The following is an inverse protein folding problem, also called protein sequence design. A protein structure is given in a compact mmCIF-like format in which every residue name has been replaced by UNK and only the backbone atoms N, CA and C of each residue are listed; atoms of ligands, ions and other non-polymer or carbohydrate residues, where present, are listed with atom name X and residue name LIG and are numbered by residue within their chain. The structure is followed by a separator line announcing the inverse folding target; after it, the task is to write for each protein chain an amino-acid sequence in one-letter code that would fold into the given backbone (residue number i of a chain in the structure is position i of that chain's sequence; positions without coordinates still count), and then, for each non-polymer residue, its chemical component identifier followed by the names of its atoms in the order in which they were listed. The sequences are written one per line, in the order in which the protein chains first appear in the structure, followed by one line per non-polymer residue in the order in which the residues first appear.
data_IF_059748092675
#
_entry.id   IF_059748092675
#
_cell.length_a   1.000
_cell.length_b   1.000
_cell.length_c   1.000
_cell.angle_alpha   90.00
_cell.angle_beta   90.00
_cell.angle_gamma   90.00
#
_symmetry.space_group_name_H-M   'P 1'
#
loop_
_entity.id
_entity.type
_entity.pdbx_description
1 polymer ?
#
# COMPACT_ATOMS: atom_id res chain seq x y z
N UNK A 1 4.69 7.42 -19.29
CA UNK A 1 4.49 6.52 -17.80
C UNK A 1 3.57 5.34 -17.84
N UNK A 2 3.87 4.13 -16.39
CA UNK A 2 2.56 3.09 -16.70
C UNK A 2 2.21 2.92 -15.50
N UNK A 3 1.09 3.09 -15.16
CA UNK A 3 0.14 3.13 -13.97
C UNK A 3 -0.84 1.24 -14.12
N UNK A 4 -0.38 1.01 -12.53
CA UNK A 4 -1.57 0.01 -12.49
C UNK A 4 -2.24 0.73 -11.82
N UNK A 5 -3.59 0.28 -12.51
CA UNK A 5 -5.01 1.14 -12.19
C UNK A 5 -6.55 -0.09 -12.10
N UNK A 6 -7.30 0.33 -11.41
CA UNK A 6 -8.38 -1.14 -11.19
C UNK A 6 -9.24 0.06 -11.71
N UNK A 7 -9.11 1.21 -12.50
CA UNK A 7 -10.04 2.21 -13.08
C UNK A 7 -10.11 1.93 -14.79
N UNK A 8 -9.93 1.31 -15.30
CA UNK A 8 -9.69 1.22 -16.69
C UNK A 8 -9.03 2.30 -17.33
N UNK A 9 -8.44 2.60 -18.68
CA UNK A 9 -8.26 3.50 -19.28
C UNK A 9 -8.79 5.04 -19.04
N UNK A 10 -10.32 4.68 -19.09
CA UNK A 10 -11.45 5.84 -19.36
C UNK A 10 -11.45 6.71 -17.81
N UNK A 11 -11.05 5.70 -16.55
CA UNK A 11 -11.69 5.93 -15.60
C UNK A 11 -10.56 6.77 -14.45
N UNK A 12 -9.58 5.99 -15.05
CA UNK A 12 -8.01 6.50 -14.03
C UNK A 12 -7.46 7.89 -14.12
N UNK A 13 -7.81 8.28 -15.28
CA UNK A 13 -7.77 10.26 -15.05
C UNK A 13 -8.38 10.91 -14.06
N UNK A 14 -9.64 10.88 -13.75
CA UNK A 14 -10.22 11.35 -12.72
C UNK A 14 -9.80 10.70 -11.66
N UNK A 15 -9.32 10.19 -11.01
CA UNK A 15 -8.57 9.32 -9.81
C UNK A 15 -7.02 9.87 -9.82
N UNK A 16 -6.78 10.63 -10.77
CA UNK A 16 -5.22 10.80 -10.51
C UNK A 16 -5.32 12.39 -9.79
N UNK A 17 -4.68 12.30 -8.87
CA UNK A 17 -4.50 13.65 -8.09
C UNK A 17 -3.87 14.74 -9.16
N UNK A 18 -4.35 16.38 -9.15
CA UNK A 18 -4.47 17.55 -9.92
C UNK A 18 -3.09 17.41 -10.66
N UNK A 19 -2.10 17.83 -9.53
CA UNK A 19 -1.09 18.13 -9.30
C UNK A 19 -0.13 16.91 -10.27
N UNK A 20 -0.51 15.81 -9.83
CA UNK A 20 -0.33 14.90 -11.22
C UNK A 20 -0.73 14.99 -12.67
N UNK A 21 -1.94 14.98 -12.81
CA UNK A 21 -2.46 15.55 -13.93
C UNK A 21 -1.64 16.37 -14.78
N UNK A 22 -1.50 17.55 -14.03
CA UNK A 22 -0.69 18.99 -14.61
C UNK A 22 1.04 18.40 -14.72
N UNK A 23 1.56 17.99 -14.09
CA UNK A 23 3.01 17.19 -14.93
C UNK A 23 2.97 16.29 -15.70
N UNK A 24 2.10 14.93 -16.16
CA UNK A 24 1.41 14.78 -17.01
C UNK A 24 1.19 15.64 -18.26
N UNK A 25 0.62 16.71 -18.67
CA UNK A 25 0.54 17.56 -19.68
C UNK A 25 1.54 18.29 -19.84
N UNK A 26 1.94 18.85 -18.58
CA UNK A 26 3.06 19.52 -18.40
C UNK A 26 4.90 18.84 -19.91
N UNK A 27 4.81 17.91 -19.55
CA UNK A 27 5.59 17.08 -19.51
C UNK A 27 5.85 16.18 -21.00
N UNK A 28 4.22 16.46 -21.54
CA UNK A 28 3.63 15.36 -22.60
C UNK A 28 3.93 13.98 -22.45
N UNK A 29 3.36 13.61 -21.31
CA UNK A 29 3.63 11.90 -20.94
C UNK A 29 2.90 11.23 -21.70
N UNK A 30 3.08 10.09 -22.27
CA UNK A 30 2.14 8.91 -22.98
C UNK A 30 2.09 8.30 -21.67
N UNK A 31 0.51 7.87 -21.55
CA UNK A 31 0.47 7.29 -19.98
C UNK A 31 -0.16 5.86 -20.86
N UNK A 32 0.27 4.89 -20.25
CA UNK A 32 -0.36 3.54 -19.98
C UNK A 32 -0.97 2.79 -19.15
N UNK A 33 -1.95 2.06 -18.81
CA UNK A 33 -2.75 1.84 -17.89
C UNK A 33 -3.25 0.14 -18.16
N UNK A 34 -2.81 -0.46 -17.05
CA UNK A 34 -3.31 -1.72 -17.00
C UNK A 34 -4.13 -2.24 -15.17
N UNK A 35 -4.42 -3.02 -15.05
CA UNK A 35 -5.05 -3.62 -14.39
C UNK A 35 -4.74 -4.89 -14.32
N UNK A 36 -3.37 -4.56 -13.23
CA UNK A 36 -2.37 -5.69 -12.91
C UNK A 36 -2.73 -6.75 -12.24
N UNK A 37 -3.71 -6.44 -11.34
CA UNK A 37 -4.21 -6.80 -10.06
C UNK A 37 -4.95 -8.05 -10.71
N UNK A 38 -6.04 -7.30 -11.44
CA UNK A 38 -7.25 -8.36 -12.03
C UNK A 38 -6.34 -9.29 -12.86
N UNK A 39 -5.27 -8.69 -13.61
CA UNK A 39 -4.34 -10.34 -14.33
C UNK A 39 -3.84 -11.13 -13.50
N UNK A 40 -3.37 -10.65 -12.04
CA UNK A 40 -2.50 -11.89 -11.15
C UNK A 40 -3.86 -12.57 -11.00
N UNK A 41 -5.09 -12.24 -10.54
CA UNK A 41 -5.69 -13.05 -10.35
C UNK A 41 -6.57 -13.59 -10.79
N UNK A 42 -6.59 -13.44 -12.02
CA UNK A 42 -7.11 -14.29 -13.16
C UNK A 42 -5.93 -15.50 -13.06
N UNK A 43 -5.11 -15.44 -13.47
CA UNK A 43 -3.94 -16.17 -13.86
C UNK A 43 -3.46 -17.18 -12.86
N UNK A 44 -3.75 -17.03 -11.65
CA UNK A 44 -3.20 -17.69 -9.83
C UNK A 44 -2.21 -16.96 -9.58
N UNK A 45 -1.57 -15.88 -10.00
CA UNK A 45 -0.37 -15.48 -9.47
C UNK A 45 -0.96 -14.41 -8.28
N UNK A 46 -2.52 -14.39 -7.98
CA UNK A 46 -3.00 -13.87 -6.51
C UNK A 46 -2.03 -12.26 -6.44
N UNK A 47 -1.63 -11.72 -4.93
CA UNK A 47 -1.34 -10.63 -5.33
C UNK A 47 0.24 -10.27 -6.45
N UNK A 48 0.66 -11.20 -6.69
CA UNK A 48 2.02 -10.86 -7.29
C UNK A 48 2.38 -10.42 -8.81
N UNK A 49 2.30 -9.12 -8.72
CA UNK A 49 2.03 -7.89 -10.06
C UNK A 49 3.66 -8.10 -11.00
N UNK A 50 4.41 -8.22 -10.64
CA UNK A 50 5.64 -7.72 -10.82
C UNK A 50 6.39 -8.30 -12.70
N UNK A 51 5.80 -9.59 -12.16
CA UNK A 51 6.22 -10.07 -14.03
C UNK A 51 5.18 -9.29 -14.76
N UNK A 52 4.21 -9.34 -14.30
CA UNK A 52 2.79 -8.13 -15.44
C UNK A 52 3.55 -6.66 -15.68
N UNK A 53 3.77 -6.14 -14.68
CA UNK A 53 4.62 -4.95 -14.81
C UNK A 53 5.62 -4.85 -15.76
N UNK A 54 6.90 -5.95 -15.20
CA UNK A 54 7.91 -6.21 -16.11
C UNK A 54 7.53 -5.95 -17.57
N UNK A 55 6.10 -7.07 -17.71
CA UNK A 55 5.98 -7.28 -19.39
C UNK A 55 5.63 -5.87 -19.91
N UNK A 56 4.71 -5.56 -19.48
CA UNK A 56 4.28 -4.22 -19.99
C UNK A 56 5.10 -2.85 -20.18
N UNK A 57 6.07 -2.73 -19.14
CA UNK A 57 7.06 -1.98 -19.15
C UNK A 57 7.78 -2.21 -20.64
N UNK A 58 8.56 -3.35 -20.42
CA UNK A 58 9.45 -3.90 -21.76
C UNK A 58 8.77 -3.33 -22.63
N UNK A 59 7.34 -4.14 -23.20
CA UNK A 59 6.43 -3.23 -23.91
C UNK A 59 6.66 -2.25 -25.02
N UNK A 60 6.46 -1.19 -24.08
CA UNK A 60 6.33 0.39 -24.09
C UNK A 60 7.52 1.39 -24.03
N UNK A 61 8.87 0.48 -23.55
CA UNK A 61 10.46 0.92 -23.55
C UNK A 61 10.70 1.61 -24.68
N UNK A 62 10.90 0.06 -25.82
CA UNK A 62 11.17 0.27 -27.25
C UNK A 62 12.93 -0.08 -26.38
N UNK A 63 13.14 -0.51 -25.59
CA UNK A 63 14.85 -0.77 -25.59
C UNK A 63 14.99 -1.80 -25.87
N UNK A 64 14.48 -2.70 -26.42
CA UNK A 64 14.72 -4.36 -27.14
C UNK A 64 13.10 -4.65 -27.57
N UNK A 65 12.99 -5.34 -28.51
CA UNK A 65 11.81 -5.38 -29.05
C UNK A 65 10.97 -6.13 -28.46
N UNK A 66 9.77 -6.17 -28.89
CA UNK A 66 8.51 -6.59 -27.85
C UNK A 66 8.39 -8.31 -27.63
N UNK A 67 9.07 -8.83 -28.60
CA UNK A 67 8.73 -10.39 -28.75
C UNK A 67 10.04 -11.04 -28.19
N UNK A 68 11.31 -10.17 -28.49
CA UNK A 68 12.49 -10.78 -27.32
C UNK A 68 12.31 -10.16 -25.88
N UNK A 69 11.81 -9.06 -25.55
CA UNK A 69 11.72 -9.35 -23.74
C UNK A 69 10.59 -9.99 -23.73
N UNK A 70 10.02 -10.51 -24.14
CA UNK A 70 8.75 -11.84 -23.70
C UNK A 70 9.52 -12.98 -23.70
N UNK A 71 10.59 -13.17 -24.46
CA UNK A 71 10.91 -14.62 -25.10
C UNK A 71 12.14 -14.21 -23.58
N UNK A 72 13.10 -13.11 -23.03
CA UNK A 72 13.53 -13.30 -22.08
C UNK A 72 13.04 -13.27 -20.95
N UNK A 73 11.62 -12.90 -20.54
CA UNK A 73 11.48 -12.75 -19.34
C UNK A 73 10.97 -14.29 -19.26
N UNK A 74 10.14 -15.01 -20.29
CA UNK A 74 9.57 -16.40 -20.37
C UNK A 74 10.97 -17.04 -20.06
N UNK A 75 12.51 -17.12 -20.34
CA UNK A 75 13.45 -17.89 -19.64
C UNK A 75 13.86 -17.47 -18.63
N UNK A 76 13.87 -16.18 -18.18
CA UNK A 76 14.14 -15.98 -17.12
C UNK A 76 13.23 -16.46 -15.65
N UNK A 77 11.70 -16.51 -15.93
CA UNK A 77 10.78 -17.19 -15.42
C UNK A 77 11.25 -19.02 -14.86
N UNK A 78 11.29 -19.71 -16.41
CA UNK A 78 11.81 -20.96 -16.25
C UNK A 78 12.77 -21.05 -15.67
N UNK A 79 14.23 -20.26 -15.55
CA UNK A 79 15.38 -20.31 -14.72
C UNK A 79 14.95 -20.70 -12.93
N UNK A 80 14.10 -19.15 -12.60
CA UNK A 80 14.08 -18.88 -11.49
C UNK A 80 12.88 -19.82 -10.70
N UNK A 81 12.16 -20.41 -11.45
CA UNK A 81 10.46 -21.16 -10.75
C UNK A 81 10.12 -22.23 -11.03
N UNK A 82 11.54 -23.14 -11.89
CA UNK A 82 11.46 -24.31 -12.02
C UNK A 82 11.79 -25.89 -10.78
N UNK A 83 12.26 -25.16 -10.14
CA UNK A 83 12.56 -25.20 -8.79
C UNK A 83 11.14 -25.29 -7.43
N UNK A 84 10.17 -24.34 -8.27
CA UNK A 84 9.28 -24.72 -7.59
C UNK A 84 7.91 -25.29 -8.36
N UNK A 85 8.35 -25.90 -9.19
CA UNK A 85 7.32 -26.85 -10.36
C UNK A 85 6.90 -26.14 -11.04
N UNK A 86 6.15 -26.76 -12.36
CA UNK A 86 5.84 -26.61 -13.22
C UNK A 86 4.68 -25.90 -13.44
N UNK A 87 3.93 -25.66 -12.63
CA UNK A 87 2.96 -24.87 -12.33
C UNK A 87 2.89 -23.50 -12.03
N UNK A 88 4.04 -23.10 -11.21
CA UNK A 88 4.26 -21.85 -11.11
C UNK A 88 5.17 -21.16 -12.39
N UNK A 89 5.75 -22.03 -12.82
CA UNK A 89 6.25 -21.80 -14.11
C UNK A 89 4.74 -21.41 -14.99
N UNK A 90 4.26 -21.84 -15.61
CA UNK A 90 2.69 -22.27 -16.18
C UNK A 90 2.07 -21.17 -15.95
N UNK A 91 1.91 -20.26 -14.93
CA UNK A 91 0.67 -19.58 -14.01
C UNK A 91 1.73 -18.18 -14.39
N UNK A 92 3.07 -18.12 -14.47
CA UNK A 92 3.63 -16.64 -14.77
C UNK A 92 3.82 -16.89 -15.90
N UNK A 93 3.91 -17.79 -17.02
CA UNK A 93 3.96 -17.36 -18.65
C UNK A 93 2.37 -17.09 -18.79
N UNK A 94 1.43 -17.49 -18.38
CA UNK A 94 -0.05 -17.23 -18.65
C UNK A 94 -0.07 -16.16 -18.16
N UNK A 95 0.19 -15.22 -17.24
CA UNK A 95 0.32 -13.84 -16.80
C UNK A 95 0.96 -12.89 -17.62
N UNK A 96 2.48 -13.39 -18.23
CA UNK A 96 3.30 -12.46 -19.58
C UNK A 96 2.05 -12.65 -20.68
N UNK A 97 1.97 -13.79 -20.91
CA UNK A 97 0.83 -13.77 -21.95
C UNK A 97 -0.84 -12.69 -22.09
N UNK A 98 -1.22 -12.69 -20.87
CA UNK A 98 -2.72 -11.97 -20.64
C UNK A 98 -1.87 -10.37 -20.09
N UNK A 99 -0.60 -10.06 -19.80
CA UNK A 99 -0.33 -9.06 -19.42
C UNK A 99 -0.61 -7.92 -20.57
N UNK A 100 -0.31 -8.42 -21.65
CA UNK A 100 -0.19 -7.18 -22.84
C UNK A 100 -1.63 -6.75 -23.73
N UNK A 101 -2.75 -7.73 -23.27
CA UNK A 101 -4.17 -7.61 -24.21
C UNK A 101 -4.80 -6.37 -22.79
N UNK A 102 -4.37 -6.48 -21.47
CA UNK A 102 -4.70 -5.57 -20.53
C UNK A 102 -3.97 -4.29 -20.83
N UNK A 103 -3.05 -3.51 -21.23
CA UNK A 103 -2.29 -2.72 -21.81
C UNK A 103 -2.53 -2.09 -22.13
N UNK A 104 -3.40 -0.45 -22.14
CA UNK A 104 -4.18 0.21 -22.89
C UNK A 104 -3.19 1.94 -22.89
N UNK A 105 -3.37 2.39 -23.86
CA UNK A 105 -2.88 3.74 -23.58
C UNK A 105 -3.94 4.34 -23.62
N UNK A 106 -3.92 5.38 -22.94
CA UNK A 106 -5.02 5.99 -22.55
C UNK A 106 -4.21 7.84 -23.14
N UNK A 107 -5.86 7.93 -23.34
CA UNK A 107 -6.15 9.23 -24.29
C UNK A 107 -5.81 10.68 -23.02
N UNK A 108 -5.55 11.46 -23.06
CA UNK A 108 -5.53 12.63 -22.10
C UNK A 108 -6.68 13.36 -22.45
N UNK A 109 -7.58 13.51 -21.40
CA UNK A 109 -8.79 14.40 -21.78
C UNK A 109 -8.19 15.80 -21.88
N UNK A 110 -8.97 16.59 -21.62
CA UNK A 110 -8.95 18.37 -22.06
C UNK A 110 -9.06 19.01 -20.83
N UNK A 111 -9.20 17.88 -19.52
CA UNK A 111 -9.59 19.04 -18.81
C UNK A 111 -8.74 17.93 -17.56
N UNK A 112 -8.82 18.94 -16.18
CA UNK A 112 -7.93 18.42 -14.87
C UNK A 112 -9.03 18.08 -13.65
N UNK A 113 -9.34 17.23 -13.05
CA UNK A 113 -9.99 16.98 -12.20
C UNK A 113 -9.69 18.09 -10.99
N UNK A 114 -10.56 18.08 -9.84
CA UNK A 114 -10.57 18.85 -8.50
C UNK A 114 -9.74 17.95 -7.36
N UNK A 115 -9.58 17.05 -7.94
CA UNK A 115 -8.81 16.79 -6.70
C UNK A 115 -7.80 16.94 -6.23
N UNK A 116 -7.86 17.53 -4.97
CA UNK A 116 -6.25 17.50 -4.38
C UNK A 116 -6.13 16.62 -3.90
N UNK A 117 -4.33 16.45 -3.45
CA UNK A 117 -3.77 15.45 -2.33
C UNK A 117 -4.67 15.89 -0.99
N UNK A 118 -4.42 14.89 0.00
CA UNK A 118 -4.55 15.80 1.36
C UNK A 118 -3.29 15.71 1.51
N UNK A 119 -3.17 16.35 2.93
CA UNK A 119 -2.57 17.38 3.46
C UNK A 119 -1.63 15.93 4.00
N UNK A 120 0.00 15.88 3.58
CA UNK A 120 0.83 14.64 4.17
C UNK A 120 0.42 14.39 5.61
N UNK A 121 0.69 15.32 6.36
CA UNK A 121 0.38 15.52 8.06
C UNK A 121 -1.01 16.46 8.36
N UNK A 122 -1.57 15.75 9.05
CA UNK A 122 -2.76 16.63 9.63
C UNK A 122 -2.43 18.48 10.24
N UNK A 123 -3.27 19.12 10.32
CA UNK A 123 -2.78 20.86 10.11
C UNK A 123 -2.30 20.76 11.97
N UNK A 124 -2.83 20.00 13.05
CA UNK A 124 -2.42 19.73 14.35
C UNK A 124 -1.62 19.31 14.58
N UNK A 125 -0.96 18.93 13.78
CA UNK A 125 0.63 17.94 13.67
C UNK A 125 1.55 19.20 15.00
N UNK A 126 2.68 18.70 15.62
CA UNK A 126 3.65 19.34 15.46
C UNK A 126 4.59 20.13 14.35
N UNK A 127 5.33 20.98 14.79
CA UNK A 127 6.10 21.72 13.93
C UNK A 127 7.31 20.90 13.21
N UNK A 128 7.90 20.23 14.04
CA UNK A 128 8.81 19.26 13.72
C UNK A 128 8.41 18.36 12.36
N UNK A 129 7.23 17.41 12.77
CA UNK A 129 6.67 16.93 11.43
C UNK A 129 6.10 17.54 10.32
N UNK A 130 5.67 18.56 10.82
CA UNK A 130 5.33 19.58 9.34
C UNK A 130 6.21 19.78 8.34
N UNK A 131 7.22 20.45 8.89
CA UNK A 131 8.46 20.67 8.34
C UNK A 131 9.52 19.82 7.73
N UNK A 132 9.58 18.75 8.65
CA UNK A 132 10.56 18.07 8.51
C UNK A 132 10.01 16.29 8.06
N UNK A 133 9.26 16.41 9.04
CA UNK A 133 8.84 14.86 8.52
C UNK A 133 8.31 14.52 7.50
N UNK A 134 7.26 15.35 7.44
CA UNK A 134 6.16 15.62 6.18
C UNK A 134 7.06 15.99 4.81
N UNK A 135 8.03 16.60 4.78
CA UNK A 135 8.80 16.54 3.90
C UNK A 135 9.86 14.88 3.29
N UNK A 136 10.19 14.68 4.07
CA UNK A 136 10.50 13.08 4.06
C UNK A 136 9.44 12.06 3.31
N UNK A 137 8.34 12.27 3.82
CA UNK A 137 7.07 11.05 3.90
C UNK A 137 6.89 11.86 2.22
N UNK A 138 7.11 12.67 1.90
CA UNK A 138 7.24 13.50 0.25
C UNK A 138 7.89 12.76 -0.42
N UNK A 139 8.98 12.67 0.15
CA UNK A 139 9.86 11.83 -0.93
C UNK A 139 10.55 13.41 -1.40
N UNK A 140 10.33 14.35 -0.34
CA UNK A 140 11.44 15.68 -0.68
C UNK A 140 12.34 15.84 0.49
N UNK A 141 13.00 14.80 1.01
CA UNK A 141 14.21 14.87 2.56
C UNK A 141 15.56 15.51 1.42
N UNK A 142 15.50 15.57 0.75
CA UNK A 142 16.92 16.14 -0.21
C UNK A 142 16.81 17.23 -0.62
N UNK A 143 15.48 17.99 -0.15
CA UNK A 143 15.29 19.40 0.00
C UNK A 143 15.56 20.19 1.19
N UNK A 144 15.22 19.18 2.10
CA UNK A 144 15.57 19.94 3.52
C UNK A 144 17.04 20.29 3.84
N UNK A 145 17.47 21.65 4.17
CA UNK A 145 18.59 21.71 4.84
C UNK A 145 19.25 21.36 5.72
N UNK A 146 20.28 21.04 5.29
CA UNK A 146 21.08 19.98 7.46
C UNK A 146 20.64 20.78 8.59
N UNK A 147 20.53 21.80 8.59
CA UNK A 147 19.84 23.05 9.52
C UNK A 147 18.51 22.42 10.19
N UNK A 148 18.22 22.10 9.38
CA UNK A 148 16.78 21.24 9.78
C UNK A 148 16.32 20.40 10.75
N UNK A 149 17.57 19.31 10.39
CA UNK A 149 17.57 18.04 11.47
C UNK A 149 18.28 18.01 12.85
N UNK A 150 18.07 17.60 13.77
CA UNK A 150 18.99 17.58 15.24
C UNK A 150 20.17 18.29 14.91
N UNK A 151 21.20 19.08 15.69
CA UNK A 151 22.44 18.67 15.30
C UNK A 151 23.02 17.27 16.43
N UNK A 152 22.60 17.20 17.36
CA UNK A 152 22.95 16.37 18.50
C UNK A 152 22.58 14.74 17.87
N UNK A 153 21.58 14.44 16.86
CA UNK A 153 21.16 13.40 15.99
C UNK A 153 19.71 12.70 16.64
N UNK A 154 19.47 13.52 17.58
CA UNK A 154 18.29 12.86 17.90
C UNK A 154 17.38 13.32 16.99
N UNK A 155 16.48 12.55 17.15
CA UNK A 155 14.59 12.55 16.54
C UNK A 155 13.59 12.36 17.38
N UNK A 156 12.45 13.42 17.45
CA UNK A 156 11.37 13.22 18.35
C UNK A 156 10.66 12.16 18.48
N UNK A 157 10.26 11.85 19.88
CA UNK A 157 9.67 10.56 19.97
C UNK A 157 8.39 10.45 19.47
N UNK A 158 7.73 9.33 19.11
CA UNK A 158 6.11 9.27 18.67
C UNK A 158 6.08 10.18 17.33
N UNK A 159 6.92 9.96 16.22
CA UNK A 159 6.51 10.75 15.12
C UNK A 159 6.07 9.65 13.98
N UNK A 160 5.88 8.27 14.27
CA UNK A 160 5.37 7.50 13.48
C UNK A 160 3.72 7.55 13.77
N UNK A 161 2.84 8.32 14.10
CA UNK A 161 1.36 8.52 14.35
C UNK A 161 1.15 9.11 13.55
N UNK A 162 2.17 10.25 13.02
CA UNK A 162 1.80 10.90 11.76
C UNK A 162 2.12 10.53 10.72
N UNK A 163 2.83 9.16 10.26
CA UNK A 163 3.00 8.40 8.80
C UNK A 163 1.82 7.68 8.47
N UNK A 164 0.90 8.13 8.69
CA UNK A 164 -0.14 7.01 8.15
C UNK A 164 -0.38 7.16 6.65
N UNK A 165 -0.46 5.90 6.04
CA UNK A 165 0.24 5.77 4.67
C UNK A 165 -0.99 5.24 3.97
N UNK A 166 -1.69 4.48 4.85
CA UNK A 166 -3.42 3.99 3.92
C UNK A 166 -2.49 3.09 3.14
N UNK A 167 -2.01 2.30 2.96
CA UNK A 167 -1.35 1.23 1.88
C UNK A 167 -2.13 -0.36 1.92
N UNK A 168 -2.40 -0.55 3.04
CA UNK A 168 -3.28 -1.99 3.34
C UNK A 168 -4.94 -1.83 2.50
N UNK A 169 -4.86 -2.80 1.85
CA UNK A 169 -6.32 -3.00 1.20
C UNK A 169 -7.41 -3.21 1.93
N UNK A 170 -6.58 -4.60 2.95
CA UNK A 170 -7.11 -5.26 3.70
C UNK A 170 -6.54 -5.22 5.55
N UNK A 171 -7.53 -5.04 6.40
CA UNK A 171 -6.81 -5.12 7.25
C UNK A 171 -7.37 -6.21 8.08
N UNK A 172 -6.56 -6.67 9.26
CA UNK A 172 -7.34 -7.81 9.90
C UNK A 172 -7.62 -6.87 11.31
N UNK A 173 -9.35 -7.48 11.68
CA UNK A 173 -10.24 -6.79 12.29
C UNK A 173 -10.48 -8.16 13.67
N UNK A 174 -10.51 -7.40 14.24
CA UNK A 174 -10.29 -8.78 16.10
C UNK A 174 -11.92 -8.89 16.31
N UNK A 175 -12.34 -10.36 16.40
CA UNK A 175 -13.64 -10.79 16.42
C UNK A 175 -13.61 -11.32 18.28
N UNK A 176 -14.36 -10.26 18.35
CA UNK A 176 -14.37 -10.60 20.40
C UNK A 176 -15.39 -11.96 20.23
N UNK A 177 -16.50 -12.40 19.54
CA UNK A 177 -17.02 -13.26 19.79
C UNK A 177 -16.31 -14.99 19.20
N UNK A 178 -15.07 -14.42 18.97
CA UNK A 178 -14.50 -15.83 18.90
C UNK A 178 -13.24 -16.12 19.77
N UNK A 179 -12.81 -14.58 20.26
CA UNK A 179 -11.42 -14.19 21.01
C UNK A 179 -11.75 -15.17 22.34
N UNK A 180 -10.76 -15.75 22.74
CA UNK A 180 -10.66 -17.00 23.80
C UNK A 180 -9.16 -16.29 25.10
N UNK A 181 -9.13 -15.04 24.49
CA UNK A 181 -8.16 -14.19 25.31
C UNK A 181 -7.00 -14.90 25.85
N UNK A 182 -6.33 -15.68 24.83
CA UNK A 182 -5.22 -16.34 24.89
C UNK A 182 -3.56 -15.48 24.79
N UNK A 183 -4.14 -14.13 24.57
CA UNK A 183 -2.96 -13.13 23.96
C UNK A 183 -1.72 -13.91 23.08
N UNK A 184 -1.77 -14.89 22.37
CA UNK A 184 -0.82 -15.33 21.40
C UNK A 184 -0.79 -14.50 20.10
N UNK A 185 -1.45 -13.61 19.44
CA UNK A 185 -1.74 -12.68 18.76
C UNK A 185 -0.35 -11.78 19.09
N UNK A 186 -0.86 -11.00 20.25
CA UNK A 186 0.09 -10.37 20.60
C UNK A 186 1.52 -10.86 20.72
N UNK A 187 1.66 -11.75 21.38
CA UNK A 187 2.62 -12.65 21.96
C UNK A 187 3.81 -13.16 20.37
N UNK A 188 2.97 -13.30 19.12
CA UNK A 188 3.51 -13.53 17.66
C UNK A 188 4.20 -12.94 16.93
N UNK A 189 3.21 -11.27 17.08
CA UNK A 189 3.50 -10.02 16.34
C UNK A 189 4.80 -9.90 15.87
N UNK A 190 5.51 -9.99 14.85
CA UNK A 190 7.13 -9.53 15.05
C UNK A 190 6.96 -7.89 14.67
N UNK A 191 6.27 -7.43 14.97
CA UNK A 191 6.03 -5.86 14.78
C UNK A 191 5.44 -5.21 16.19
N UNK A 192 5.02 -5.69 17.41
CA UNK A 192 4.56 -5.48 18.47
C UNK A 192 3.59 -4.79 17.63
N UNK A 193 2.48 -4.78 17.17
CA UNK A 193 1.52 -3.35 16.56
C UNK A 193 0.48 -4.42 17.34
N UNK A 194 0.47 -5.38 17.29
CA UNK A 194 -1.02 -5.89 17.92
C UNK A 194 -0.70 -5.87 19.63
N UNK A 195 -1.68 -5.33 20.33
CA UNK A 195 -1.82 -5.23 21.58
C UNK A 195 -3.17 -5.46 22.18
N UNK A 196 -2.91 -5.95 23.45
CA UNK A 196 -4.08 -5.87 24.31
C UNK A 196 -4.06 -5.79 25.48
N UNK A 197 -4.95 -5.24 25.97
CA UNK A 197 -5.66 -4.60 27.45
C UNK A 197 -6.85 -5.04 27.92
N UNK A 198 -6.06 -5.17 29.15
CA UNK A 198 -7.51 -5.71 30.34
C UNK A 198 -7.79 -3.91 31.28
N UNK A 199 -8.77 -3.51 31.58
CA UNK A 199 -8.92 -1.90 31.85
C UNK A 199 -10.49 -2.26 32.79
N UNK A 200 -10.80 -0.93 33.07
CA UNK A 200 -12.00 -0.95 33.73
C UNK A 200 -13.27 -0.63 32.85
N UNK A 201 -14.80 -1.39 33.31
CA UNK A 201 -15.61 -0.98 31.84
C UNK A 201 -16.28 0.61 32.07
N UNK A 202 -15.39 1.18 33.05
CA UNK A 202 -16.13 2.70 33.32
C UNK A 202 -15.50 3.70 32.05
N UNK A 203 -14.17 3.07 31.82
CA UNK A 203 -13.55 4.36 30.27
C UNK A 203 -14.27 3.93 29.36
N UNK A 204 -15.38 3.21 29.12
CA UNK A 204 -16.25 2.44 27.70
C UNK A 204 -16.74 3.92 27.67
N UNK A 205 -17.15 4.59 28.55
CA UNK A 205 -18.71 5.59 28.68
C UNK A 205 -18.24 6.64 27.01
N UNK A 206 -16.76 6.87 27.33
CA UNK A 206 -16.22 7.85 26.32
C UNK A 206 -14.98 7.38 25.05
N UNK A 207 -15.51 5.77 24.40
CA UNK A 207 -15.30 5.42 23.64
C UNK A 207 -15.81 5.31 22.22
N UNK A 208 -15.50 5.86 21.44
CA UNK A 208 -16.08 5.73 19.69
C UNK A 208 -17.05 4.14 19.63
N UNK A 209 -18.23 4.58 18.95
CA UNK A 209 -19.04 3.48 18.84
C UNK A 209 -18.51 1.99 17.87
N UNK A 210 -17.44 2.29 17.30
CA UNK A 210 -16.39 1.53 16.52
C UNK A 210 -15.78 0.74 17.19
N UNK A 211 -15.21 0.94 18.55
CA UNK A 211 -14.45 0.24 19.39
C UNK A 211 -14.68 -0.87 19.86
N UNK A 212 -14.77 -2.13 19.39
CA UNK A 212 -14.25 -3.19 20.30
C UNK A 212 -13.88 -3.68 21.59
N UNK A 213 -14.83 -4.19 22.49
CA UNK A 213 -14.29 -4.76 23.49
C UNK A 213 -15.40 -6.19 23.76
N UNK A 214 -14.67 -6.79 25.04
CA UNK A 214 -15.16 -7.75 25.16
C UNK A 214 -14.95 -7.96 27.13
N UNK A 215 -15.86 -8.53 27.85
CA UNK A 215 -15.74 -9.00 29.30
C UNK A 215 -14.40 -9.58 29.51
N UNK A 216 -13.69 -8.95 29.92
CA UNK A 216 -12.11 -9.87 30.39
C UNK A 216 -12.73 -11.20 31.20
N UNK A 217 -11.95 -12.39 31.12
CA UNK A 217 -12.10 -13.33 32.11
C UNK A 217 -11.17 -13.99 32.47
N UNK A 218 -9.94 -13.02 32.88
CA UNK A 218 -8.88 -12.85 34.07
C UNK A 218 -9.99 -12.85 35.18
N UNK A 219 -9.75 -13.86 36.04
CA UNK A 219 -9.73 -13.62 37.60
C UNK A 219 -9.08 -12.72 38.67
N UNK A 220 -8.07 -12.69 37.85
CA UNK A 220 -6.93 -11.22 38.63
C UNK A 220 -7.17 -9.96 38.84
N UNK A 221 -7.97 -9.58 37.41
CA UNK A 221 -8.15 -8.42 37.82
C UNK A 221 -9.92 -7.92 38.60
N UNK A 222 -10.14 -8.70 38.89
CA UNK A 222 -11.72 -8.48 39.97
C UNK A 222 -12.65 -8.28 38.66
N UNK A 223 -14.16 -8.31 39.39
CA UNK A 223 -14.96 -7.92 38.16
C UNK A 223 -14.87 -6.27 38.15
N UNK A 224 -15.75 -6.44 36.84
CA UNK A 224 -16.17 -5.27 35.69
C UNK A 224 -14.80 -4.76 35.44
N UNK A 225 -14.07 -5.63 34.53
CA UNK A 225 -12.86 -5.65 33.76
C UNK A 225 -13.32 -5.72 32.37
N UNK A 226 -13.16 -5.06 31.35
CA UNK A 226 -13.09 -5.58 29.99
C UNK A 226 -11.64 -5.68 29.78
N UNK A 227 -11.88 -5.96 28.19
CA UNK A 227 -10.70 -6.60 27.51
C UNK A 227 -10.72 -6.07 25.89
N UNK A 228 -9.38 -5.80 25.46
CA UNK A 228 -9.66 -5.74 24.23
C UNK A 228 -8.56 -5.92 23.18
N UNK A 229 -8.20 -6.21 22.08
CA UNK A 229 -7.35 -6.54 21.21
C UNK A 229 -6.95 -5.51 20.23
N UNK A 230 -5.83 -4.63 20.00
CA UNK A 230 -6.03 -3.20 18.73
C UNK A 230 -4.71 -4.14 18.09
#
# INVERSE_FOLDING_TARGET
LLLNSPYCKDGTWDKLPRNVQEEIIRKDLKVYVVDAHMVAFATGMGRRINTIMQTCFFAISGIISKDEAIDHIKTAIRRTYTVKGHHVVDMNNDAVDQALDHLHMMELPGHLSHDELPPIVPDHAPNFVKQVTAMMIAGKGDMLPVSALPADGTWPVGTTKWEKRNLAQEIPTWIPELCIQCNKCALVCPHAAIRVKAYGEDVLADAPETFQSMKNRGKEFGDNMAYTVQ
#
